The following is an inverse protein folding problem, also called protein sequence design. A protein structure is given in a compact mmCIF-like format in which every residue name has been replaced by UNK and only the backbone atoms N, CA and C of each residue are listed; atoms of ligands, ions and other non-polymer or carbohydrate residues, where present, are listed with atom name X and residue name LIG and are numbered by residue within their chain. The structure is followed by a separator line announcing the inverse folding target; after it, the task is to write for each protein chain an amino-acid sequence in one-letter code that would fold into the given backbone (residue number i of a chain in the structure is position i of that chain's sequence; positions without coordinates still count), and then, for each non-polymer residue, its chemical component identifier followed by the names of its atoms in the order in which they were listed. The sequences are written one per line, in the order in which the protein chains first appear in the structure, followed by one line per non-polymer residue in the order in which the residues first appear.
data_IF_972661789118
#
_entry.id   IF_972661789118
#
_cell.length_a   1.000
_cell.length_b   1.000
_cell.length_c   1.000
_cell.angle_alpha   90.00
_cell.angle_beta   90.00
_cell.angle_gamma   90.00
#
_symmetry.space_group_name_H-M   'P 1'
#
loop_
_entity.id
_entity.type
_entity.pdbx_description
1 polymer ?
#
# COMPACT_ATOMS: atom_id res chain seq x y z
N UNK A 1 -19.22 -15.88 10.07
CA UNK A 1 -18.88 -14.72 9.27
C UNK A 1 -18.42 -13.38 9.93
N UNK A 2 -19.06 -13.50 10.96
CA UNK A 2 -19.07 -12.70 12.09
C UNK A 2 -18.09 -12.31 12.97
N UNK A 3 -17.35 -13.46 13.40
CA UNK A 3 -16.24 -13.29 14.26
C UNK A 3 -14.97 -12.44 13.40
N UNK A 4 -14.65 -13.09 12.24
CA UNK A 4 -13.74 -12.40 11.46
C UNK A 4 -13.91 -10.69 11.11
N UNK A 5 -15.58 -10.35 10.94
CA UNK A 5 -15.33 -8.79 10.81
C UNK A 5 -14.98 -8.24 11.75
N UNK A 6 -15.90 -8.43 13.28
CA UNK A 6 -15.79 -8.02 14.47
C UNK A 6 -14.02 -8.09 14.66
N UNK A 7 -13.33 -8.75 14.82
CA UNK A 7 -11.41 -9.38 14.88
C UNK A 7 -10.89 -7.81 14.11
N UNK A 8 -11.40 -8.17 12.84
CA UNK A 8 -10.68 -6.77 12.03
C UNK A 8 -11.18 -5.33 12.44
N UNK A 9 -12.37 -5.11 12.81
CA UNK A 9 -12.62 -3.76 13.49
C UNK A 9 -11.90 -3.92 14.71
N UNK A 10 -11.83 -4.26 15.83
CA UNK A 10 -11.40 -4.26 16.94
C UNK A 10 -9.55 -3.99 16.96
N UNK A 11 -9.37 -4.81 16.05
CA UNK A 11 -7.75 -4.58 15.63
C UNK A 11 -7.63 -3.74 15.01
N UNK A 12 -8.82 -2.53 13.89
CA UNK A 12 -8.27 -1.71 13.98
C UNK A 12 -8.82 -0.48 14.32
N UNK A 13 -9.84 -0.55 15.23
CA UNK A 13 -9.79 0.50 16.20
C UNK A 13 -9.03 0.82 17.20
N UNK A 14 -7.76 -0.98 17.73
CA UNK A 14 -6.78 -0.82 18.18
C UNK A 14 -5.35 -0.35 18.04
N UNK A 15 -5.61 -0.25 16.38
CA UNK A 15 -4.19 0.50 15.77
C UNK A 15 -4.44 2.17 15.91
N UNK A 16 -5.78 2.02 15.47
CA UNK A 16 -5.79 3.80 15.15
C UNK A 16 -6.18 4.37 16.07
N UNK A 17 -6.46 3.76 17.63
CA UNK A 17 -6.29 4.45 19.04
C UNK A 17 -4.58 4.46 19.48
N UNK A 18 -3.81 3.70 19.56
CA UNK A 18 -2.40 3.34 19.52
C UNK A 18 -1.74 4.90 18.71
N UNK A 19 -2.06 5.14 17.23
CA UNK A 19 -1.68 6.13 16.88
C UNK A 19 -2.09 7.27 17.42
N UNK A 20 -3.51 7.52 17.40
CA UNK A 20 -3.89 8.91 18.17
C UNK A 20 -3.18 8.87 19.54
N UNK A 21 -2.92 8.37 20.02
CA UNK A 21 -2.69 8.51 21.72
C UNK A 21 -0.82 8.56 21.50
N UNK A 22 -0.17 7.68 20.62
CA UNK A 22 1.41 7.97 20.30
C UNK A 22 1.77 9.51 19.80
N UNK A 23 0.85 10.03 18.96
CA UNK A 23 0.83 11.78 18.03
C UNK A 23 0.23 12.72 19.39
N UNK A 24 -0.41 12.21 19.83
CA UNK A 24 -0.61 13.05 21.44
C UNK A 24 0.19 13.19 22.02
N UNK A 25 1.26 12.13 22.85
CA UNK A 25 2.29 12.19 23.20
C UNK A 25 3.36 12.52 23.11
N UNK A 26 3.39 12.84 21.64
CA UNK A 26 4.88 13.66 21.09
C UNK A 26 6.16 12.32 20.33
N UNK A 27 5.71 11.30 20.36
CA UNK A 27 6.23 10.00 19.91
C UNK A 27 6.59 9.88 18.41
N UNK A 28 7.57 9.89 18.12
CA UNK A 28 7.76 9.78 16.65
C UNK A 28 7.08 8.21 16.41
N UNK A 29 6.40 8.47 14.96
CA UNK A 29 5.59 7.21 14.64
C UNK A 29 5.88 6.73 13.18
N UNK A 30 6.17 5.54 13.03
CA UNK A 30 6.15 4.83 11.43
C UNK A 30 5.00 4.27 11.77
N UNK A 31 3.81 5.01 10.51
CA UNK A 31 2.59 4.26 10.40
C UNK A 31 2.76 3.51 8.87
N UNK A 32 2.97 2.01 8.77
CA UNK A 32 2.70 0.87 8.18
C UNK A 32 1.32 0.66 7.14
N UNK A 33 1.26 0.86 5.81
CA UNK A 33 0.10 0.63 5.53
C UNK A 33 0.17 1.15 3.63
N UNK A 34 -1.18 -0.06 3.46
CA UNK A 34 -1.30 0.55 2.20
C UNK A 34 -1.38 1.82 1.45
N UNK A 35 -1.51 2.93 2.20
CA UNK A 35 -2.12 4.35 1.93
C UNK A 35 -2.73 4.94 0.99
N UNK A 36 -3.76 3.47 0.80
CA UNK A 36 -4.95 3.54 -0.51
C UNK A 36 -6.36 4.11 -0.22
N UNK A 37 -6.38 4.53 0.96
CA UNK A 37 -7.90 5.09 1.22
C UNK A 37 -7.77 6.45 1.77
N UNK A 38 -7.86 7.37 0.31
CA UNK A 38 -7.28 8.87 0.53
C UNK A 38 -7.74 9.58 1.79
N UNK A 39 -9.45 9.45 2.32
CA UNK A 39 -9.49 10.32 3.51
C UNK A 39 -8.97 10.12 4.67
N UNK A 40 -8.70 8.22 4.90
CA UNK A 40 -8.04 8.68 6.02
C UNK A 40 -6.64 9.16 6.28
N UNK A 41 -6.33 9.00 4.76
CA UNK A 41 -4.63 9.56 4.61
C UNK A 41 -4.67 10.63 5.33
N UNK A 42 -5.54 11.76 4.34
CA UNK A 42 -5.31 12.97 4.60
C UNK A 42 -5.81 13.34 5.81
N UNK A 43 -6.82 12.74 6.44
CA UNK A 43 -7.90 13.29 7.74
C UNK A 43 -6.29 13.01 8.92
N UNK A 44 -5.61 11.73 8.81
CA UNK A 44 -4.51 11.41 9.54
C UNK A 44 -3.36 12.41 9.35
N UNK A 45 -2.97 13.25 8.37
CA UNK A 45 -1.83 14.08 7.94
C UNK A 45 -2.59 15.32 8.84
N UNK A 46 -3.84 15.67 8.63
CA UNK A 46 -4.20 16.80 9.27
C UNK A 46 -4.67 17.02 10.81
N UNK A 47 -4.46 15.97 11.42
CA UNK A 47 -4.15 15.70 12.83
C UNK A 47 -2.92 16.01 13.69
N UNK A 48 -2.13 14.53 12.57
CA UNK A 48 -0.85 15.09 12.86
C UNK A 48 -0.07 16.33 12.63
N UNK A 49 -0.57 17.16 11.82
CA UNK A 49 0.05 18.52 11.97
C UNK A 49 -0.81 19.70 13.32
N UNK A 50 -1.77 18.77 13.63
CA UNK A 50 -2.60 19.83 14.72
C UNK A 50 -2.09 19.45 15.96
N UNK A 51 -1.71 17.98 16.16
CA UNK A 51 -1.39 17.54 17.63
C UNK A 51 -0.25 18.06 18.60
N UNK A 52 0.27 19.22 18.18
CA UNK A 52 1.06 20.23 19.08
C UNK A 52 0.25 21.26 19.94
N UNK A 53 -0.97 21.46 19.20
CA UNK A 53 -1.61 22.42 19.73
C UNK A 53 -2.79 22.31 19.91
N UNK A 54 -3.57 20.91 19.33
CA UNK A 54 -4.60 20.42 19.75
C UNK A 54 -4.86 19.06 19.95
N UNK A 55 -5.60 18.68 21.64
CA UNK A 55 -5.22 16.97 21.52
C UNK A 55 -6.54 16.75 20.35
N UNK A 56 -6.15 15.31 20.20
CA UNK A 56 -7.28 14.07 19.08
C UNK A 56 -7.83 13.09 19.67
N UNK A 57 -8.64 12.62 19.57
CA UNK A 57 -9.23 11.30 19.56
C UNK A 57 -9.98 10.62 17.90
N UNK A 58 -10.40 9.42 18.57
CA UNK A 58 -10.65 8.54 17.29
C UNK A 58 -11.74 9.18 17.30
N UNK A 59 -12.22 9.39 15.97
CA UNK A 59 -13.43 9.92 15.38
C UNK A 59 -14.36 8.15 15.15
N UNK A 60 -15.68 8.36 14.32
CA UNK A 60 -16.75 7.27 14.01
C UNK A 60 -15.64 6.17 13.00
N UNK A 61 -14.65 6.60 12.43
CA UNK A 61 -14.67 5.65 11.47
C UNK A 61 -15.29 6.15 9.81
N UNK A 62 -15.33 5.64 9.29
CA UNK A 62 -16.36 4.81 7.92
C UNK A 62 -17.44 4.37 8.12
N UNK A 63 -18.24 5.21 8.13
CA UNK A 63 -19.69 4.26 8.61
C UNK A 63 -20.81 4.59 7.35
N UNK A 64 -21.65 3.73 7.33
CA UNK A 64 -22.50 3.87 6.71
C UNK A 64 -23.72 3.70 6.91
N UNK A 65 -25.13 4.90 6.85
CA UNK A 65 -26.49 4.49 7.77
C UNK A 65 -27.41 4.02 6.60
N UNK A 66 -28.37 3.13 7.93
CA UNK A 66 -29.66 2.73 7.25
C UNK A 66 -30.09 3.44 5.90
N UNK A 67 -30.04 4.83 5.72
CA UNK A 67 -30.61 5.53 4.95
C UNK A 67 -29.67 5.41 3.73
N UNK A 68 -28.53 4.82 3.61
CA UNK A 68 -27.46 5.21 2.92
C UNK A 68 -26.24 6.25 2.74
N UNK A 69 -27.04 6.90 4.04
CA UNK A 69 -25.91 8.23 4.26
C UNK A 69 -24.31 7.50 4.80
N UNK A 70 -22.88 8.02 4.26
CA UNK A 70 -21.96 7.66 4.42
C UNK A 70 -21.22 8.50 5.46
N UNK A 71 -21.33 8.14 6.53
CA UNK A 71 -20.10 9.17 7.34
C UNK A 71 -18.49 8.74 7.29
N UNK A 72 -17.66 9.66 7.26
CA UNK A 72 -16.47 9.69 7.15
C UNK A 72 -15.45 10.23 8.09
N UNK A 73 -15.39 9.58 9.45
CA UNK A 73 -14.32 10.88 10.32
C UNK A 73 -13.50 10.51 11.29
N UNK A 74 -12.48 10.17 10.68
CA UNK A 74 -11.25 8.86 11.72
C UNK A 74 -10.65 9.76 12.60
N UNK A 75 -10.72 11.59 12.91
CA UNK A 75 -9.82 11.80 13.74
C UNK A 75 -11.16 13.28 14.01
N UNK A 76 -10.80 12.88 15.48
CA UNK A 76 -11.86 14.57 16.10
C UNK A 76 -10.83 15.15 17.14
N UNK A 77 -10.82 16.27 16.82
CA UNK A 77 -10.36 17.46 17.77
C UNK A 77 -11.20 17.26 19.46
N UNK A 78 -10.44 17.15 20.40
CA UNK A 78 -11.00 17.64 21.84
C UNK A 78 -11.11 19.02 21.87
N UNK A 79 -12.49 19.05 22.19
CA UNK A 79 -12.34 20.84 22.35
C UNK A 79 -12.21 20.91 23.98
N UNK A 80 -11.79 22.55 23.87
CA UNK A 80 -11.33 22.97 25.25
C UNK A 80 -10.06 22.46 26.25
N UNK A 81 -9.40 21.18 25.57
CA UNK A 81 -8.41 20.75 26.37
C UNK A 81 -7.22 21.69 26.79
N UNK A 82 -7.19 22.52 28.09
CA UNK A 82 -6.54 23.63 28.45
C UNK A 82 -5.46 23.25 28.70
N UNK A 83 -5.76 22.20 29.57
CA UNK A 83 -4.24 21.61 30.52
C UNK A 83 -3.63 20.98 28.91
N UNK A 84 -3.64 20.58 28.12
CA UNK A 84 -3.00 19.60 27.35
C UNK A 84 -2.22 20.68 26.29
N UNK A 85 -3.25 21.80 26.08
CA UNK A 85 -2.58 23.09 25.09
C UNK A 85 -1.46 23.82 26.10
N UNK A 86 -1.86 23.94 27.23
CA UNK A 86 -0.94 24.41 28.49
C UNK A 86 0.22 23.22 28.46
N UNK A 87 0.74 22.08 28.67
CA UNK A 87 1.51 20.85 28.91
C UNK A 87 2.12 21.21 27.24
N UNK A 88 1.30 21.45 26.49
CA UNK A 88 2.29 21.28 24.80
C UNK A 88 3.05 22.91 24.53
N UNK A 89 2.74 23.50 24.95
CA UNK A 89 3.16 25.22 24.38
C UNK A 89 4.32 25.40 23.29
N UNK A 90 5.21 24.44 24.15
CA UNK A 90 7.01 24.41 23.49
C UNK A 90 7.17 23.34 22.28
N UNK A 91 6.15 22.62 21.82
CA UNK A 91 6.30 21.39 20.97
C UNK A 91 5.95 21.77 19.83
N UNK A 92 6.73 21.20 18.96
CA UNK A 92 6.61 21.41 17.42
C UNK A 92 5.64 20.63 16.71
N UNK A 93 5.18 21.15 15.62
CA UNK A 93 4.76 20.34 14.97
C UNK A 93 5.38 19.29 14.14
N UNK A 94 4.65 18.61 13.86
CA UNK A 94 5.58 16.83 13.62
C UNK A 94 6.13 17.59 11.91
N UNK A 95 7.26 16.91 11.52
CA UNK A 95 7.98 16.59 10.13
C UNK A 95 7.15 15.26 10.11
N UNK A 96 6.64 15.21 8.65
CA UNK A 96 5.63 14.60 8.22
C UNK A 96 6.64 14.11 6.73
N UNK A 97 7.31 12.45 7.11
CA UNK A 97 7.50 11.94 5.83
C UNK A 97 7.00 10.90 5.01
N UNK A 98 6.56 10.66 3.95
CA UNK A 98 5.94 9.50 3.13
C UNK A 98 7.34 9.18 1.87
N UNK A 99 6.85 7.21 2.74
CA UNK A 99 8.18 6.52 1.75
C UNK A 99 6.81 5.38 0.93
N UNK A 100 6.76 5.67 -0.24
CA UNK A 100 6.12 4.91 -0.99
C UNK A 100 7.08 3.81 -2.11
N UNK A 101 6.14 2.45 -2.23
CA UNK A 101 6.57 1.45 -3.02
C UNK A 101 5.73 1.62 -4.01
N UNK A 102 6.21 1.66 -5.47
CA UNK A 102 5.47 1.27 -6.08
C UNK A 102 5.77 -0.30 -7.48
N UNK A 103 5.13 -1.19 -7.54
CA UNK A 103 5.50 -1.67 -8.89
C UNK A 103 4.31 -2.25 -9.55
N UNK A 104 4.93 -3.00 -10.68
CA UNK A 104 4.19 -3.82 -11.91
C UNK A 104 3.21 -4.13 -11.07
N UNK A 105 2.00 -4.16 -11.40
CA UNK A 105 0.74 -4.89 -10.59
C UNK A 105 0.45 -6.69 -11.36
N UNK A 106 1.37 -6.91 -12.17
CA UNK A 106 1.57 -8.65 -12.48
C UNK A 106 2.30 -9.06 -11.16
N UNK A 107 3.87 -8.42 -11.10
CA UNK A 107 4.91 -8.65 -10.40
C UNK A 107 4.05 -8.61 -9.12
N UNK A 108 3.58 -7.89 -8.65
CA UNK A 108 2.77 -7.63 -7.39
C UNK A 108 1.63 -9.32 -7.02
N UNK A 109 0.95 -9.62 -7.84
CA UNK A 109 0.54 -10.41 -8.07
C UNK A 109 1.29 -11.64 -8.01
N UNK A 110 2.34 -11.81 -8.91
CA UNK A 110 3.32 -13.28 -8.75
C UNK A 110 4.00 -13.72 -7.41
N UNK A 111 4.39 -12.53 -6.97
CA UNK A 111 5.05 -12.24 -5.53
C UNK A 111 3.59 -12.35 -4.39
N UNK A 112 2.15 -12.47 -4.39
CA UNK A 112 1.47 -12.39 -3.60
C UNK A 112 1.18 -14.26 -3.65
N UNK A 113 0.86 -14.31 -5.05
CA UNK A 113 0.52 -16.08 -5.24
C UNK A 113 1.68 -17.04 -4.11
N UNK A 114 3.07 -16.43 -4.37
CA UNK A 114 4.53 -16.80 -3.95
C UNK A 114 4.48 -16.99 -2.87
N UNK A 115 4.12 -15.84 -2.00
CA UNK A 115 4.11 -15.47 -0.79
C UNK A 115 2.85 -16.30 0.48
N UNK A 116 1.63 -16.78 -0.84
CA UNK A 116 0.58 -17.32 -0.34
C UNK A 116 0.99 -19.13 -0.11
N UNK A 117 1.73 -19.37 -0.88
CA UNK A 117 2.53 -20.91 -1.12
C UNK A 117 3.26 -21.21 0.17
N UNK A 118 3.91 -20.03 0.22
CA UNK A 118 4.98 -20.29 1.17
C UNK A 118 4.69 -19.86 2.55
N UNK A 119 4.05 -19.25 2.53
CA UNK A 119 3.11 -19.00 4.68
C UNK A 119 1.85 -18.91 4.73
N UNK A 120 0.66 -19.64 3.80
CA UNK A 120 -0.47 -19.91 3.67
C UNK A 120 -1.43 -18.41 4.16
N UNK A 121 -0.69 -17.54 3.56
CA UNK A 121 -1.01 -16.35 3.43
C UNK A 121 -1.78 -15.57 2.14
N UNK A 122 -2.87 -15.75 1.72
CA UNK A 122 -3.28 -14.98 0.28
C UNK A 122 -3.99 -13.62 0.67
N UNK A 123 -3.87 -13.20 -0.38
CA UNK A 123 -4.48 -11.62 -0.51
C UNK A 123 -5.54 -11.54 -1.98
N UNK A 124 -6.58 -11.33 -2.03
CA UNK A 124 -7.62 -11.17 -3.13
C UNK A 124 -6.60 -10.55 -4.77
N UNK A 125 -6.69 -10.70 -5.45
CA UNK A 125 -6.00 -10.08 -6.46
C UNK A 125 -6.66 -8.86 -6.98
N UNK A 126 -8.24 -8.86 -6.55
CA UNK A 126 -8.82 -7.94 -6.83
C UNK A 126 -8.67 -6.62 -6.14
N UNK A 127 -9.03 -6.83 -4.78
CA UNK A 127 -8.51 -6.27 -3.51
C UNK A 127 -6.61 -5.38 -3.62
N UNK A 128 -5.77 -6.52 -4.12
CA UNK A 128 -4.80 -6.03 -4.38
C UNK A 128 -4.10 -5.17 -5.27
N UNK A 129 -5.06 -5.17 -6.46
CA UNK A 129 -4.82 -4.24 -7.73
C UNK A 129 -5.96 -2.90 -7.48
N UNK A 130 -6.72 -2.90 -6.57
CA UNK A 130 -7.62 -1.81 -6.22
C UNK A 130 -6.62 -0.99 -5.06
N UNK A 131 -6.11 -1.90 -4.37
CA UNK A 131 -5.24 -0.68 -3.48
C UNK A 131 -3.88 -0.04 -4.04
N UNK A 132 -3.38 -0.64 -5.02
CA UNK A 132 -2.36 -0.44 -6.00
C UNK A 132 -2.88 0.55 -6.66
N UNK A 133 -4.15 0.10 -7.38
CA UNK A 133 -4.65 1.75 -8.40
C UNK A 133 -4.77 3.38 -7.58
N UNK A 134 -5.36 2.74 -6.08
CA UNK A 134 -6.18 4.28 -5.32
C UNK A 134 -4.45 4.44 -5.04
N UNK A 135 -3.48 4.03 -4.38
CA UNK A 135 -2.38 4.82 -3.59
C UNK A 135 -1.71 5.27 -4.81
N UNK A 136 -1.84 4.60 -5.88
CA UNK A 136 -0.62 5.08 -7.40
C UNK A 136 -1.51 6.80 -8.12
N UNK A 137 -3.01 6.73 -7.73
CA UNK A 137 -3.49 7.77 -8.16
C UNK A 137 -3.66 9.17 -6.79
N UNK A 138 -3.53 8.63 -5.69
CA UNK A 138 -3.39 9.52 -4.32
C UNK A 138 -2.21 10.20 -4.54
N UNK A 139 -0.81 8.95 -4.57
CA UNK A 139 0.74 9.19 -4.23
C UNK A 139 0.91 10.81 -4.84
N UNK A 140 0.48 11.42 -5.45
CA UNK A 140 0.85 12.80 -6.12
C UNK A 140 0.21 14.08 -4.87
N UNK A 141 -0.89 13.88 -4.58
CA UNK A 141 -1.62 14.48 -3.69
C UNK A 141 -1.26 14.52 -2.05
N UNK A 142 -0.82 13.21 -1.88
CA UNK A 142 0.01 13.05 -1.10
C UNK A 142 1.46 13.96 -0.80
N UNK A 143 1.67 13.98 -1.29
CA UNK A 143 3.37 14.46 -1.51
C UNK A 143 2.87 16.26 -1.27
N UNK A 144 1.44 16.80 -1.50
CA UNK A 144 1.29 18.36 -1.21
C UNK A 144 1.23 18.50 0.33
N UNK A 145 0.83 17.15 0.67
CA UNK A 145 0.40 17.82 2.21
C UNK A 145 1.38 16.97 3.03
N UNK A 146 2.58 16.68 2.88
CA UNK A 146 3.72 16.06 3.28
C UNK A 146 5.08 16.71 3.36
N UNK A 147 6.11 16.84 4.27
CA UNK A 147 7.67 17.95 4.15
C UNK A 147 8.37 17.38 3.58
N UNK A 148 8.19 15.57 3.20
CA UNK A 148 9.28 15.09 3.04
C UNK A 148 8.39 13.88 1.62
N UNK A 149 8.79 13.41 0.78
CA UNK A 149 8.05 12.18 -0.09
C UNK A 149 9.50 11.51 -1.17
N UNK A 150 9.49 10.08 -0.61
CA UNK A 150 10.48 9.28 -1.55
C UNK A 150 9.10 8.14 -2.29
N UNK A 151 9.48 8.04 -3.41
CA UNK A 151 8.83 6.77 -4.27
C UNK A 151 9.93 6.00 -4.82
N UNK A 152 9.65 4.49 -4.20
CA UNK A 152 10.35 3.65 -4.92
C UNK A 152 10.21 2.67 -5.70
N UNK A 153 10.39 2.24 -7.14
CA UNK A 153 10.23 1.18 -7.57
C UNK A 153 11.18 0.05 -7.31
N UNK A 154 10.09 -1.41 -7.43
CA UNK A 154 10.37 -2.33 -6.93
C UNK A 154 10.34 -3.63 -8.55
N UNK A 155 10.27 -3.21 -8.91
CA UNK A 155 9.95 -3.65 -10.71
C UNK A 155 11.72 -4.35 -11.18
N UNK A 156 12.99 -3.89 -10.20
CA UNK A 156 14.39 -4.79 -10.78
C UNK A 156 14.27 -5.91 -9.71
N UNK A 157 15.33 -6.83 -9.70
CA UNK A 157 15.87 -7.50 -9.30
C UNK A 157 16.82 -7.11 -8.34
N UNK A 158 16.42 -7.15 -7.05
CA UNK A 158 17.08 -6.66 -6.36
C UNK A 158 16.58 -5.34 -5.26
N UNK A 159 17.11 -4.46 -5.01
CA UNK A 159 17.25 -3.38 -4.00
C UNK A 159 16.33 -2.40 -4.75
N UNK A 160 15.06 -1.76 -4.45
CA UNK A 160 14.32 -0.56 -4.77
C UNK A 160 14.53 0.68 -5.33
N UNK A 161 14.79 0.89 -6.39
CA UNK A 161 15.29 2.14 -7.10
C UNK A 161 14.40 2.91 -6.59
N UNK A 162 15.39 4.70 -6.09
CA UNK A 162 14.41 5.80 -5.95
C UNK A 162 13.49 6.20 -7.27
N UNK A 163 12.81 6.82 -7.68
CA UNK A 163 11.78 7.10 -8.80
C UNK A 163 11.26 8.39 -8.68
N UNK A 164 10.89 8.74 -7.09
CA UNK A 164 10.48 9.82 -7.13
C UNK A 164 11.11 10.81 -5.53
N UNK A 165 11.27 11.90 -6.01
CA UNK A 165 11.91 12.77 -4.27
C UNK A 165 11.34 13.57 -4.34
N UNK A 166 10.77 14.42 -3.00
CA UNK A 166 10.42 15.47 -2.60
C UNK A 166 11.31 16.08 -1.04
N UNK A 167 12.01 16.65 -1.32
CA UNK A 167 13.13 16.72 -0.06
C UNK A 167 12.12 18.04 1.22
N UNK A 168 11.37 19.27 0.52
CA UNK A 168 10.59 20.19 1.52
C UNK A 168 9.28 19.81 1.46
N UNK A 169 8.38 20.66 1.98
CA UNK A 169 6.91 20.80 2.04
C UNK A 169 6.62 22.02 0.67
N UNK A 170 7.21 22.83 0.36
CA UNK A 170 6.78 23.90 -0.94
C UNK A 170 7.84 23.13 -1.94
N UNK A 171 8.83 22.30 -1.98
CA UNK A 171 9.44 21.28 -2.97
C UNK A 171 8.60 20.90 -3.80
N UNK A 172 8.87 20.82 -5.48
CA UNK A 172 8.62 20.28 -6.45
C UNK A 172 9.31 18.58 -6.57
N UNK A 173 8.06 17.62 -7.01
CA UNK A 173 8.47 16.61 -6.81
C UNK A 173 9.35 16.07 -7.72
N UNK A 174 10.50 15.60 -7.95
CA UNK A 174 11.67 15.09 -8.75
C UNK A 174 11.34 14.05 -8.94
N UNK A 175 11.17 13.56 -10.20
CA UNK A 175 10.91 12.11 -10.68
C UNK A 175 11.97 11.83 -11.70
N UNK A 176 11.91 10.33 -11.73
CA UNK A 176 13.14 9.91 -12.72
C UNK A 176 12.07 9.58 -14.18
N UNK A 177 12.15 10.39 -15.15
CA UNK A 177 11.45 10.14 -16.33
C UNK A 177 10.70 8.45 -17.15
N UNK A 178 12.40 7.50 -16.94
CA UNK A 178 11.99 6.47 -17.61
C UNK A 178 11.38 5.55 -16.90
N UNK A 179 11.01 6.17 -15.21
CA UNK A 179 10.17 4.78 -14.48
C UNK A 179 9.24 5.34 -13.55
N UNK A 180 8.92 6.86 -13.68
CA UNK A 180 7.66 6.87 -13.17
C UNK A 180 6.46 7.21 -13.93
N UNK A 181 6.62 6.91 -15.05
CA UNK A 181 5.38 5.88 -15.85
C UNK A 181 4.89 4.67 -15.99
N UNK A 182 5.35 4.31 -14.59
CA UNK A 182 4.70 2.92 -13.79
C UNK A 182 3.88 3.74 -12.50
N UNK A 183 4.03 4.68 -12.41
CA UNK A 183 3.22 4.82 -11.39
C UNK A 183 1.40 5.65 -11.70
N UNK A 184 2.31 6.18 -12.78
CA UNK A 184 0.61 6.58 -13.76
C UNK A 184 -0.13 5.51 -14.40
N UNK A 185 0.54 4.46 -15.38
CA UNK A 185 0.30 3.33 -15.73
C UNK A 185 -0.58 2.21 -14.38
N UNK A 186 -0.29 2.45 -13.00
CA UNK A 186 -0.83 1.45 -11.96
C UNK A 186 -2.03 2.39 -11.51
N UNK A 187 -2.21 3.54 -11.46
CA UNK A 187 -3.05 4.69 -11.32
C UNK A 187 -4.38 4.75 -12.17
N UNK A 188 -4.31 3.69 -13.62
CA UNK A 188 -5.22 3.71 -14.29
C UNK A 188 -5.76 1.98 -14.63
N UNK A 189 -5.01 1.09 -13.44
CA UNK A 189 -5.31 -0.21 -13.43
C UNK A 189 -6.94 -0.41 -13.83
N UNK A 190 -7.40 -1.74 -14.81
CA UNK A 190 -8.34 -2.04 -14.77
C UNK A 190 -8.35 -3.71 -13.24
N UNK A 191 -9.28 -3.26 -12.97
CA UNK A 191 -9.17 -3.70 -11.51
C UNK A 191 -10.05 -4.97 -11.72
N UNK A 192 -10.83 -5.05 -12.71
CA UNK A 192 -11.43 -5.90 -12.96
C UNK A 192 -11.15 -7.31 -14.29
N UNK A 193 -9.77 -6.77 -14.65
CA UNK A 193 -9.23 -7.48 -15.95
C UNK A 193 -9.34 -9.19 -15.33
N UNK A 194 -9.92 -9.64 -16.43
CA UNK A 194 -9.62 -11.27 -16.73
C UNK A 194 -8.38 -11.77 -17.19
N UNK A 195 -7.65 -10.92 -17.81
CA UNK A 195 -6.25 -11.41 -19.01
C UNK A 195 -5.26 -10.64 -18.55
N UNK A 196 -4.28 -10.41 -18.61
CA UNK A 196 -3.18 -10.15 -18.50
C UNK A 196 -3.25 -8.76 -19.92
N UNK A 197 -3.20 -8.73 -20.64
CA UNK A 197 -3.70 -7.38 -21.99
C UNK A 197 -5.20 -6.85 -21.48
N UNK A 198 -6.22 -7.10 -20.67
CA UNK A 198 -7.47 -6.40 -20.17
C UNK A 198 -6.08 -5.55 -18.62
N UNK A 199 -5.38 -5.40 -18.08
CA UNK A 199 -4.76 -5.07 -17.01
C UNK A 199 -4.38 -3.75 -16.90
N UNK A 200 -3.81 -3.12 -18.20
CA UNK A 200 -3.12 -1.75 -18.38
C UNK A 200 -4.59 -1.01 -19.61
N UNK A 201 -4.62 -0.04 -19.62
CA UNK A 201 -5.47 0.54 -20.45
C UNK A 201 -4.35 0.38 -21.93
N UNK A 202 -4.78 0.19 -23.33
CA UNK A 202 -4.41 0.09 -24.49
C UNK A 202 -3.46 -1.42 -24.64
N UNK A 203 -3.53 -2.39 -24.14
CA UNK A 203 -2.64 -3.66 -23.85
C UNK A 203 -1.79 -3.88 -23.42
N UNK A 204 -0.94 -3.11 -23.07
CA UNK A 204 0.36 -2.74 -22.37
C UNK A 204 0.28 -3.95 -21.06
N UNK A 205 1.65 -4.83 -21.65
CA UNK A 205 1.61 -6.08 -20.51
C UNK A 205 2.22 -5.88 -18.91
N UNK A 206 2.72 -4.39 -19.18
CA UNK A 206 4.35 -3.85 -18.16
C UNK A 206 4.07 -2.73 -17.91
N UNK A 207 4.65 -2.58 -16.89
CA UNK A 207 5.41 -1.05 -16.26
C UNK A 207 6.34 -0.55 -16.21
N UNK A 208 7.13 0.55 -16.56
CA UNK A 208 8.20 0.91 -16.47
C UNK A 208 9.54 0.59 -17.44
N UNK A 209 10.31 0.78 -17.50
CA UNK A 209 11.94 0.61 -18.51
C UNK A 209 12.14 -0.67 -18.53
N UNK A 210 12.17 -1.67 -17.83
CA UNK A 210 12.67 -2.51 -17.42
C UNK A 210 11.44 -3.80 -17.04
N UNK A 211 11.55 -4.24 -18.15
CA UNK A 211 10.31 -5.51 -18.30
C UNK A 211 10.84 -7.02 -17.67
N UNK A 212 10.12 -7.37 -16.40
CA UNK A 212 10.80 -8.34 -15.68
C UNK A 212 10.28 -9.60 -16.60
N UNK A 213 9.26 -9.59 -17.81
CA UNK A 213 9.15 -10.40 -18.51
C UNK A 213 9.96 -10.67 -19.15
N UNK A 214 10.93 -9.66 -19.73
CA UNK A 214 11.73 -10.16 -20.55
C UNK A 214 13.05 -11.31 -19.85
N UNK A 215 13.20 -10.29 -18.45
CA UNK A 215 14.26 -10.92 -17.36
C UNK A 215 13.87 -11.86 -16.91
N UNK A 216 12.63 -13.03 -16.64
CA UNK A 216 12.60 -14.32 -16.13
C UNK A 216 11.56 -14.83 -16.75
N UNK A 217 10.61 -14.45 -18.10
CA UNK A 217 9.39 -15.34 -18.53
C UNK A 217 9.85 -15.52 -19.60
N UNK A 218 10.92 -14.94 -20.83
CA UNK A 218 11.41 -15.35 -21.82
C UNK A 218 12.63 -15.22 -21.42
N UNK A 219 13.26 -14.93 -20.55
CA UNK A 219 14.37 -15.42 -19.87
C UNK A 219 15.08 -17.11 -20.47
N UNK A 220 16.33 -17.39 -20.83
CA UNK A 220 17.15 -18.20 -22.07
C UNK A 220 16.95 -19.43 -21.08
N UNK A 221 17.24 -19.03 -19.76
CA UNK A 221 17.58 -20.10 -18.89
C UNK A 221 16.25 -20.95 -18.08
N UNK A 222 15.30 -20.30 -18.42
CA UNK A 222 13.75 -20.84 -18.03
C UNK A 222 13.55 -21.95 -18.36
N UNK A 223 13.87 -22.41 -20.02
CA UNK A 223 13.35 -23.77 -19.85
C UNK A 223 14.18 -25.45 -19.01
N UNK A 224 15.39 -24.18 -19.00
CA UNK A 224 15.91 -25.25 -18.57
C UNK A 224 15.70 -25.62 -16.76
N UNK A 225 15.35 -24.74 -15.89
CA UNK A 225 14.95 -24.17 -14.95
C UNK A 225 13.53 -25.16 -14.54
N UNK A 226 12.72 -24.97 -15.41
CA UNK A 226 11.80 -25.61 -15.58
C UNK A 226 11.87 -27.31 -15.46
N UNK A 227 12.73 -27.81 -16.43
CA UNK A 227 12.87 -28.51 -16.15
C UNK A 227 13.50 -29.42 -15.23
N UNK A 228 14.37 -28.68 -14.66
CA UNK A 228 15.33 -29.40 -13.48
C UNK A 228 13.67 -28.79 -12.07
N UNK A 229 12.88 -28.54 -12.15
CA UNK A 229 12.26 -28.48 -11.88
C UNK A 229 11.02 -29.75 -11.59
N UNK A 230 10.67 -29.92 -12.65
CA UNK A 230 9.88 -30.67 -13.44
C UNK A 230 10.81 -32.08 -12.85
N UNK A 231 11.73 -32.16 -12.86
CA UNK A 231 12.64 -33.50 -12.70
C UNK A 231 12.56 -33.83 -11.45
N UNK A 232 12.87 -32.54 -10.49
CA UNK A 232 12.89 -32.44 -8.39
C UNK A 232 11.41 -33.16 -8.37
N UNK A 233 10.39 -32.73 -9.09
CA UNK A 233 8.58 -33.03 -8.67
C UNK A 233 8.68 -33.93 -8.52
N UNK A 234 8.84 -34.97 -9.86
CA UNK A 234 9.10 -35.99 -10.33
C UNK A 234 9.55 -37.41 -9.32
N UNK A 235 10.81 -36.89 -8.98
CA UNK A 235 11.22 -37.81 -7.91
C UNK A 235 10.82 -37.68 -6.54
N UNK A 236 10.19 -36.82 -6.07
CA UNK A 236 9.43 -36.73 -4.89
C UNK A 236 7.94 -37.22 -4.99
N UNK A 237 7.46 -36.70 -5.84
CA UNK A 237 5.82 -37.58 -6.44
C UNK A 237 5.82 -39.13 -6.05
N UNK A 238 5.39 -39.64 -4.87
CA UNK A 238 4.98 -41.42 -5.15
C UNK A 238 3.90 -41.76 -6.46
N UNK A 239 4.74 -42.36 -7.30
CA UNK A 239 4.00 -43.22 -8.86
C UNK A 239 2.61 -43.63 -7.58
N UNK A 240 1.82 -42.88 -8.62
CA UNK A 240 0.15 -42.95 -8.47
C UNK A 240 0.08 -44.95 -9.12
N UNK A 241 -0.12 -45.71 -8.35
CA UNK A 241 -0.34 -46.70 -9.08
C UNK A 241 -2.46 -46.69 -9.48
N UNK A 242 -2.58 -46.76 -10.54
CA UNK A 242 -4.37 -46.72 -10.62
C UNK A 242 -4.31 -47.53 -10.49
N UNK A 243 -5.47 -47.65 -9.13
CA UNK A 243 -6.25 -49.13 -8.79
C UNK A 243 -7.47 -49.07 -9.75
N UNK A 244 -7.04 -50.86 -10.36
CA UNK A 244 -7.99 -50.74 -11.54
C UNK A 244 -9.40 -50.79 -10.51
N UNK A 245 -10.56 -50.23 -11.58
CA UNK A 245 -12.23 -50.72 -10.96
C UNK A 245 -12.03 -52.46 -11.49
#
# INVERSE_FOLDING_TARGET
SDSRAEVHKSSTDAASSLLVTALNEGRDVILDGTLSWEPFVEQTIAMARAVHSQRHRMGVGYKVDEDGTITENYWEPVPNDQDFVAANRDRKPYRIEVVGVVCDAYLAVARGIRRAIMTGRAVRVNSQLTSHKRFAAAFQKYCQLVDGAKLYSSNSLGSPQLIAWKGDINGSLLVEPREIDCLDKVSNLNEGATSLHDLYPGGATTCGSRSIWDDMIVAPSRATVQREIREAIRSVEPTVTPTAL
#
